data_IF_727551725681
#
_entry.id   IF_727551725681
#
_cell.length_a   1.000
_cell.length_b   1.000
_cell.length_c   1.000
_cell.angle_alpha   90.00
_cell.angle_beta   90.00
_cell.angle_gamma   90.00
#
_symmetry.space_group_name_H-M   'P 1'
#
loop_
_entity.id
_entity.type
_entity.pdbx_description
1 polymer ?
#
# COMPACT_ATOMS: atom_id res chain seq x y z
N UNK A 1 55.22 -5.72 55.17
CA UNK A 1 54.45 -5.07 55.41
C UNK A 1 55.37 -3.69 55.17
N UNK A 2 54.46 -2.55 54.94
CA UNK A 2 54.21 -1.59 54.10
C UNK A 2 53.42 -1.61 52.56
N UNK A 3 52.77 -0.49 51.99
CA UNK A 3 51.89 0.65 52.94
C UNK A 3 50.45 1.01 52.12
N UNK A 4 49.55 1.26 52.12
CA UNK A 4 48.48 2.28 52.08
C UNK A 4 48.35 2.84 50.34
N UNK A 5 47.32 2.52 49.80
CA UNK A 5 46.43 3.52 49.62
C UNK A 5 44.81 2.50 49.20
N UNK A 6 43.84 3.28 49.29
CA UNK A 6 42.75 3.97 49.25
C UNK A 6 42.26 4.55 47.91
N UNK A 7 41.19 4.42 47.57
CA UNK A 7 40.26 5.48 46.24
C UNK A 7 40.42 5.15 45.12
N UNK A 8 39.09 4.56 44.35
CA UNK A 8 38.47 4.81 43.07
C UNK A 8 37.63 3.67 42.97
N UNK A 9 36.67 4.40 43.50
CA UNK A 9 35.75 5.68 43.10
C UNK A 9 34.96 4.80 41.77
N UNK A 10 33.62 4.51 42.07
CA UNK A 10 32.95 4.69 41.42
C UNK A 10 33.08 5.16 39.77
N UNK A 11 32.90 4.19 39.13
CA UNK A 11 32.24 4.28 37.36
C UNK A 11 30.95 3.41 37.05
N UNK A 12 29.45 3.48 37.30
CA UNK A 12 28.57 3.11 36.94
C UNK A 12 27.23 4.40 36.78
N UNK A 13 28.20 5.33 36.06
CA UNK A 13 27.08 6.79 35.24
C UNK A 13 27.42 6.86 33.58
N UNK A 14 26.85 6.66 32.80
CA UNK A 14 27.26 7.52 31.39
C UNK A 14 27.68 6.42 30.21
N UNK A 15 27.03 5.45 29.81
CA UNK A 15 26.78 5.48 28.63
C UNK A 15 25.01 5.17 28.65
N UNK A 16 24.54 5.79 28.79
CA UNK A 16 22.71 6.00 28.21
C UNK A 16 22.73 7.03 27.47
N UNK A 17 22.29 6.98 26.43
CA UNK A 17 22.11 8.24 25.39
C UNK A 17 23.18 8.80 24.32
N UNK A 18 23.15 7.97 23.59
CA UNK A 18 22.82 9.26 22.34
C UNK A 18 23.32 8.24 20.90
N UNK A 19 22.19 7.44 20.17
CA UNK A 19 21.70 7.30 18.95
C UNK A 19 20.54 6.39 18.85
N UNK A 20 18.69 7.17 19.39
CA UNK A 20 18.19 6.38 18.35
C UNK A 20 18.83 6.85 17.06
N UNK A 21 19.22 5.41 16.53
CA UNK A 21 18.78 5.06 15.34
C UNK A 21 17.19 4.77 14.97
N UNK A 22 16.90 6.21 14.82
CA UNK A 22 15.74 6.32 13.88
C UNK A 22 16.39 5.51 13.04
N UNK A 23 15.90 4.74 12.57
CA UNK A 23 16.50 4.13 10.96
C UNK A 23 16.37 4.91 10.38
N UNK A 24 17.33 5.87 9.56
CA UNK A 24 17.13 6.61 8.13
C UNK A 24 16.00 5.34 7.24
N UNK A 25 14.70 5.85 7.37
CA UNK A 25 13.48 5.13 6.54
C UNK A 25 13.87 5.82 5.28
N UNK A 26 14.54 5.43 4.31
CA UNK A 26 15.13 6.33 3.04
C UNK A 26 13.50 6.85 2.93
N UNK A 27 13.68 8.33 2.09
CA UNK A 27 12.23 8.63 1.78
C UNK A 27 11.93 7.55 0.94
N UNK A 28 10.38 6.90 1.18
CA UNK A 28 9.42 5.88 0.06
C UNK A 28 9.67 7.00 -0.88
N UNK A 29 9.66 8.18 -1.30
CA UNK A 29 8.96 8.93 -2.30
C UNK A 29 11.05 9.39 -3.22
N UNK A 30 12.04 8.77 -2.61
CA UNK A 30 13.49 8.75 -3.23
C UNK A 30 13.73 7.89 -4.60
N UNK A 31 13.07 8.24 -5.63
CA UNK A 31 13.73 7.67 -7.20
C UNK A 31 14.81 6.95 -7.12
N UNK A 32 15.70 6.28 -6.62
CA UNK A 32 16.93 6.04 -6.61
C UNK A 32 17.20 5.00 -7.75
N UNK A 33 17.96 5.47 -9.07
CA UNK A 33 18.10 4.45 -10.04
C UNK A 33 18.70 2.75 -10.18
N UNK A 34 19.69 2.83 -8.76
CA UNK A 34 20.41 1.80 -8.45
C UNK A 34 19.54 1.20 -7.30
N UNK A 35 18.35 1.83 -6.66
CA UNK A 35 17.94 0.82 -5.13
C UNK A 35 16.11 0.75 -5.25
N UNK A 36 15.73 1.99 -6.37
CA UNK A 36 14.23 2.62 -6.08
C UNK A 36 13.62 2.14 -6.94
N UNK A 37 13.22 1.04 -7.53
CA UNK A 37 12.17 0.52 -9.01
C UNK A 37 11.22 0.61 -7.93
N UNK A 38 10.18 1.61 -8.27
CA UNK A 38 8.74 1.70 -7.97
C UNK A 38 7.85 0.43 -8.13
N UNK A 39 7.43 0.00 -7.21
CA UNK A 39 6.77 -1.48 -7.18
C UNK A 39 5.75 -1.78 -8.03
N UNK A 40 5.24 -2.68 -8.67
CA UNK A 40 4.44 -3.12 -9.88
C UNK A 40 3.85 -3.79 -9.59
N UNK A 41 2.64 -3.78 -9.05
CA UNK A 41 1.12 -4.41 -9.09
C UNK A 41 0.43 -5.03 -10.05
N UNK A 42 0.94 -6.03 -10.04
CA UNK A 42 0.45 -6.93 -11.77
C UNK A 42 -0.88 -7.61 -11.42
N UNK A 43 -1.87 -7.42 -13.05
CA UNK A 43 -2.65 -8.42 -13.17
C UNK A 43 -2.70 -9.73 -12.77
N UNK A 44 -4.18 -10.11 -12.40
CA UNK A 44 -4.00 -11.47 -11.53
C UNK A 44 -3.69 -12.35 -13.21
N UNK A 45 -3.06 -13.65 -13.45
CA UNK A 45 -2.83 -14.22 -14.28
C UNK A 45 -3.98 -14.99 -14.92
N UNK A 46 -5.34 -15.24 -13.88
CA UNK A 46 -6.90 -16.08 -14.26
C UNK A 46 -7.60 -14.68 -13.61
N UNK A 47 -8.70 -14.93 -14.84
CA UNK A 47 -9.84 -14.46 -14.43
C UNK A 47 -10.67 -14.82 -13.45
N UNK A 48 -10.65 -14.16 -12.08
CA UNK A 48 -11.37 -14.14 -10.93
C UNK A 48 -12.99 -14.72 -10.97
N UNK A 49 -13.41 -14.42 -12.55
CA UNK A 49 -14.72 -14.68 -12.29
C UNK A 49 -14.76 -16.48 -12.71
N UNK A 50 -13.69 -16.76 -13.63
CA UNK A 50 -13.64 -18.45 -13.98
C UNK A 50 -13.77 -19.59 -13.09
N UNK A 51 -13.07 -18.96 -11.65
CA UNK A 51 -13.40 -19.87 -11.05
C UNK A 51 -15.09 -20.28 -10.71
N UNK A 52 -16.17 -19.29 -11.40
CA UNK A 52 -17.58 -20.06 -10.59
C UNK A 52 -18.02 -20.70 -12.13
N UNK A 53 -17.44 -20.93 -13.00
CA UNK A 53 -18.01 -21.96 -14.10
C UNK A 53 -18.98 -21.37 -14.57
N UNK A 54 -20.14 -22.09 -14.18
CA UNK A 54 -21.49 -22.36 -14.64
C UNK A 54 -22.52 -21.87 -13.21
N UNK A 55 -22.16 -21.75 -12.14
CA UNK A 55 -23.00 -20.91 -11.36
C UNK A 55 -23.64 -19.65 -11.41
N UNK A 56 -24.73 -19.49 -11.12
CA UNK A 56 -25.24 -18.42 -11.30
C UNK A 56 -24.71 -17.07 -10.68
N UNK A 57 -23.68 -17.20 -10.05
CA UNK A 57 -22.80 -16.14 -9.34
C UNK A 57 -21.79 -15.72 -10.33
N UNK A 58 -21.68 -16.63 -11.75
CA UNK A 58 -21.04 -16.32 -12.91
C UNK A 58 -21.39 -14.93 -13.39
N UNK A 59 -22.43 -14.97 -13.83
CA UNK A 59 -23.42 -13.73 -14.37
C UNK A 59 -23.42 -12.38 -13.40
N UNK A 60 -23.00 -12.62 -12.36
CA UNK A 60 -22.97 -11.14 -11.21
C UNK A 60 -21.51 -10.93 -11.25
N UNK A 61 -21.16 -11.71 -11.22
CA UNK A 61 -19.35 -11.44 -10.95
C UNK A 61 -18.76 -10.52 -12.75
N UNK A 62 -19.16 -11.19 -13.99
CA UNK A 62 -19.27 -10.42 -15.28
C UNK A 62 -18.92 -9.35 -15.47
N UNK A 63 -20.28 -9.06 -14.64
CA UNK A 63 -21.00 -7.55 -14.76
C UNK A 63 -20.62 -6.48 -13.95
N UNK A 64 -20.08 -7.20 -12.57
CA UNK A 64 -19.04 -6.69 -11.30
C UNK A 64 -17.91 -6.32 -12.37
N UNK A 65 -17.59 -7.36 -13.35
CA UNK A 65 -15.80 -6.78 -13.70
C UNK A 65 -15.93 -5.99 -14.83
N UNK A 66 -16.91 -6.00 -15.50
CA UNK A 66 -17.60 -5.00 -16.46
C UNK A 66 -17.51 -3.31 -16.03
N UNK A 67 -18.31 -3.22 -14.80
CA UNK A 67 -18.42 -2.29 -14.16
C UNK A 67 -16.74 -1.60 -13.59
N UNK A 68 -16.07 -2.72 -13.13
CA UNK A 68 -14.82 -2.07 -12.37
C UNK A 68 -14.07 -1.65 -13.79
N UNK A 69 -14.04 -2.35 -14.74
CA UNK A 69 -13.14 -1.99 -15.71
C UNK A 69 -13.49 -0.52 -16.09
N UNK A 70 -14.75 -0.46 -16.35
CA UNK A 70 -15.18 1.21 -17.11
C UNK A 70 -14.91 1.52 -15.65
N UNK A 71 -14.90 1.66 -14.60
CA UNK A 71 -14.73 2.84 -13.21
C UNK A 71 -12.59 2.93 -13.29
N UNK A 72 -12.07 1.66 -13.72
CA UNK A 72 -10.64 2.40 -13.27
C UNK A 72 -9.49 2.63 -14.94
N UNK A 73 -10.90 2.44 -15.43
CA UNK A 73 -10.31 3.16 -17.26
C UNK A 73 -10.46 4.67 -16.74
N UNK A 74 -11.35 5.37 -16.40
CA UNK A 74 -11.78 6.33 -16.44
C UNK A 74 -11.09 7.74 -14.92
N UNK A 75 -10.29 6.47 -14.10
CA UNK A 75 -9.19 7.39 -13.34
C UNK A 75 -8.32 8.17 -13.99
N UNK A 76 -8.04 9.29 -13.30
CA UNK A 76 -7.48 10.22 -14.03
C UNK A 76 -6.35 10.93 -12.62
N UNK A 77 -5.36 11.53 -12.97
CA UNK A 77 -4.29 12.26 -12.00
C UNK A 77 -5.05 12.89 -11.53
N UNK A 78 -4.78 13.19 -10.47
CA UNK A 78 -5.56 13.74 -9.30
C UNK A 78 -7.13 13.03 -8.42
N UNK A 79 -7.40 11.90 -9.35
CA UNK A 79 -8.65 11.28 -8.38
C UNK A 79 -8.01 10.42 -7.37
N UNK A 80 -8.88 10.80 -6.43
CA UNK A 80 -9.03 9.81 -4.88
C UNK A 80 -9.70 8.34 -5.42
N UNK A 81 -9.26 7.11 -4.75
CA UNK A 81 -10.10 5.58 -5.09
C UNK A 81 -10.09 5.19 -3.49
N UNK A 82 -10.75 4.53 -3.15
CA UNK A 82 -10.00 3.33 -1.97
C UNK A 82 -9.82 1.94 -2.44
N UNK A 83 -8.85 1.43 -1.60
CA UNK A 83 -7.50 0.42 -1.72
C UNK A 83 -8.46 -0.69 -1.09
N UNK A 84 -9.19 -0.45 0.15
CA UNK A 84 -9.57 -1.71 1.68
C UNK A 84 -11.29 -1.20 1.28
N UNK A 85 -12.00 -1.84 1.45
CA UNK A 85 -13.76 -1.54 1.40
C UNK A 85 -14.12 -0.63 0.65
N UNK A 86 -14.07 -0.39 -0.40
CA UNK A 86 -14.97 0.56 -1.14
C UNK A 86 -14.21 0.80 -2.64
N UNK A 87 -13.54 0.22 -3.18
CA UNK A 87 -12.77 0.38 -4.33
C UNK A 87 -14.17 0.29 -5.54
N UNK A 88 -14.31 1.33 -6.21
CA UNK A 88 -15.63 1.85 -7.06
C UNK A 88 -16.68 2.67 -6.77
N UNK A 89 -16.02 2.71 -5.19
CA UNK A 89 -16.85 4.02 -4.53
C UNK A 89 -16.52 5.13 -4.15
N UNK A 90 -17.13 6.06 -4.15
CA UNK A 90 -17.13 7.74 -3.57
C UNK A 90 -15.87 7.58 -2.25
N UNK A 91 -14.78 8.22 -2.54
CA UNK A 91 -14.01 8.08 -1.70
C UNK A 91 -14.58 9.31 -0.17
N UNK A 92 -14.56 8.25 0.77
CA UNK A 92 -14.82 9.35 1.92
C UNK A 92 -14.88 8.26 3.13
N UNK A 93 -15.46 8.53 4.47
CA UNK A 93 -15.37 8.20 5.82
C UNK A 93 -15.35 6.69 5.88
N UNK A 94 -15.91 6.21 5.32
CA UNK A 94 -16.32 4.35 4.91
C UNK A 94 -14.58 4.06 4.75
N UNK A 95 -13.67 4.79 3.56
CA UNK A 95 -12.39 4.46 3.06
C UNK A 95 -11.63 3.39 4.45
N UNK A 96 -10.99 2.62 4.37
CA UNK A 96 -9.93 2.11 5.31
C UNK A 96 -8.83 2.73 4.89
N UNK A 97 -8.72 2.75 3.69
CA UNK A 97 -7.65 3.44 3.04
C UNK A 97 -7.32 3.97 1.45
N UNK A 98 -7.05 5.63 1.83
CA UNK A 98 -7.35 6.27 0.70
C UNK A 98 -6.00 6.47 -0.72
N UNK A 99 -5.90 6.41 -1.32
CA UNK A 99 -4.78 6.47 -2.52
C UNK A 99 -5.26 7.40 -3.70
N UNK A 100 -4.15 8.40 -3.86
CA UNK A 100 -4.55 9.48 -5.51
C UNK A 100 -4.23 8.86 -6.50
N UNK A 101 -4.53 8.89 -6.99
CA UNK A 101 -3.98 9.06 -8.65
C UNK A 101 -3.00 9.81 -8.89
N UNK A 102 -1.67 9.35 -9.36
CA UNK A 102 -0.34 9.94 -9.10
C UNK A 102 0.16 10.01 -10.79
N UNK A 103 -0.05 9.32 -11.51
CA UNK A 103 0.36 9.03 -12.80
C UNK A 103 -0.53 8.10 -13.63
N UNK A 104 -0.64 7.86 -15.01
CA UNK A 104 -0.99 7.04 -15.44
C UNK A 104 -0.13 6.88 -16.96
N UNK A 105 -0.59 5.43 -17.15
CA UNK A 105 0.32 4.71 -18.77
C UNK A 105 -0.48 4.13 -19.17
N UNK A 106 -0.10 3.48 -20.22
CA UNK A 106 -1.24 2.27 -20.56
C UNK A 106 -1.48 1.26 -20.05
N UNK A 107 -2.52 0.50 -19.58
CA UNK A 107 -2.72 0.07 -19.02
C UNK A 107 -2.56 -0.23 -17.70
N UNK A 108 -2.39 1.09 -17.03
CA UNK A 108 -1.22 1.18 -15.58
C UNK A 108 -1.74 2.16 -14.99
N UNK A 109 -1.95 2.42 -13.76
CA UNK A 109 -1.99 3.74 -13.01
C UNK A 109 -1.45 3.87 -11.67
N UNK A 110 -0.46 5.04 -11.44
CA UNK A 110 0.45 4.99 -10.73
C UNK A 110 -0.55 5.56 -9.09
N UNK A 111 -0.36 4.66 -7.74
CA UNK A 111 -1.09 5.22 -7.21
C UNK A 111 -0.49 5.60 -5.83
N UNK A 112 -0.52 6.69 -4.90
CA UNK A 112 0.13 7.06 -3.46
C UNK A 112 -1.13 6.56 -2.54
N UNK A 113 -0.68 5.83 -1.88
CA UNK A 113 -1.09 5.71 0.00
C UNK A 113 -1.60 7.07 0.60
N UNK A 114 -2.26 7.91 0.25
CA UNK A 114 -2.81 9.08 1.16
C UNK A 114 -2.92 8.59 2.83
N UNK A 115 -4.13 8.18 2.88
CA UNK A 115 -4.12 7.84 4.47
C UNK A 115 -4.96 7.09 4.63
N UNK A 116 -4.41 5.90 5.63
CA UNK A 116 -5.07 4.59 5.94
C UNK A 116 -5.03 4.35 7.49
N UNK A 117 -6.79 3.83 7.69
CA UNK A 117 -7.02 3.51 9.54
C UNK A 117 -6.24 2.52 9.85
N UNK A 118 -6.36 2.96 11.21
CA UNK A 118 -5.09 1.91 12.07
C UNK A 118 -5.64 0.25 11.64
N UNK A 119 -6.87 -0.15 11.40
CA UNK A 119 -7.35 -0.97 11.14
C UNK A 119 -7.18 -1.80 9.72
N UNK A 120 -6.60 -0.82 8.89
CA UNK A 120 -6.18 -1.32 7.55
C UNK A 120 -4.88 -1.67 7.07
N UNK A 121 -4.61 -2.82 6.27
CA UNK A 121 -3.91 -3.28 5.81
C UNK A 121 -2.55 -3.00 4.87
N UNK A 122 -3.08 -1.05 4.44
CA UNK A 122 -2.28 0.07 4.16
C UNK A 122 -1.54 0.89 5.55
N UNK A 123 -1.96 0.42 6.58
CA UNK A 123 -1.52 1.69 7.80
C UNK A 123 0.27 1.90 7.77
N UNK A 124 1.12 1.05 7.17
CA UNK A 124 2.65 1.16 7.38
C UNK A 124 2.84 1.59 6.31
N UNK A 125 1.84 1.49 5.14
CA UNK A 125 2.13 2.47 3.73
C UNK A 125 1.85 3.30 3.47
N UNK A 126 1.64 4.43 3.96
CA UNK A 126 1.07 6.02 3.72
C UNK A 126 2.18 6.05 3.22
N UNK A 127 2.58 7.28 2.39
CA UNK A 127 3.47 7.47 0.96
C UNK A 127 3.95 6.75 0.27
N UNK A 128 3.52 5.60 0.43
CA UNK A 128 4.12 4.89 -0.64
C UNK A 128 3.48 4.44 -1.88
N UNK A 129 4.02 4.42 -3.21
CA UNK A 129 3.95 4.62 -4.40
C UNK A 129 4.16 3.42 -4.88
N UNK A 130 2.95 2.80 -6.18
CA UNK A 130 3.29 1.97 -6.57
C UNK A 130 2.52 1.82 -7.93
N UNK A 131 2.98 1.10 -8.95
CA UNK A 131 2.01 0.94 -10.21
C UNK A 131 1.54 -0.40 -9.96
N UNK A 132 -0.27 0.11 -10.70
CA UNK A 132 -1.19 -0.96 -10.76
C UNK A 132 -1.54 -1.12 -12.13
N UNK A 133 -1.43 -2.46 -12.60
CA UNK A 133 -2.20 -3.11 -14.20
C UNK A 133 -3.73 -2.56 -13.64
N UNK A 134 -4.18 -2.05 -14.49
CA UNK A 134 -5.57 -2.07 -14.59
C UNK A 134 -6.70 -2.69 -14.17
N UNK A 135 -6.28 -4.46 -14.55
CA UNK A 135 -6.51 -5.79 -14.30
C UNK A 135 -6.09 -6.27 -12.96
N UNK A 136 -5.53 -5.70 -12.01
CA UNK A 136 -5.12 -5.73 -10.88
C UNK A 136 -5.91 -5.43 -9.80
N UNK A 137 -6.57 -3.97 -10.05
CA UNK A 137 -7.67 -2.87 -9.29
C UNK A 137 -8.80 -3.38 -9.69
N UNK A 138 -9.32 -3.65 -10.86
CA UNK A 138 -10.10 -4.95 -11.19
C UNK A 138 -10.11 -6.22 -10.27
N UNK A 139 -9.46 -6.67 -10.51
CA UNK A 139 -9.22 -7.95 -9.11
C UNK A 139 -9.59 -7.57 -8.18
N UNK A 140 -8.95 -6.51 -7.49
CA UNK A 140 -9.57 -5.80 -6.42
C UNK A 140 -10.72 -5.75 -5.94
N UNK A 141 -11.26 -4.90 -6.86
CA UNK A 141 -12.97 -4.19 -6.83
C UNK A 141 -13.88 -5.95 -6.45
N UNK A 142 -13.22 -7.16 -7.80
CA UNK A 142 -14.27 -7.81 -7.17
C UNK A 142 -13.94 -9.09 -6.34
N UNK A 143 -13.10 -9.16 -5.69
CA UNK A 143 -12.36 -9.37 -4.16
C UNK A 143 -13.11 -8.70 -3.01
N UNK A 144 -13.34 -7.46 -3.17
CA UNK A 144 -13.60 -6.91 -2.24
C UNK A 144 -15.17 -6.75 -1.86
N UNK A 145 -15.98 -7.63 -3.52
CA UNK A 145 -17.39 -8.30 -3.42
C UNK A 145 -17.62 -9.00 -2.94
N UNK A 146 -16.60 -10.32 -2.78
CA UNK A 146 -16.43 -11.77 -2.33
C UNK A 146 -16.42 -12.65 -3.65
N UNK A 147 -16.28 -11.96 -4.86
CA UNK A 147 -16.26 -12.78 -5.90
C UNK A 147 -14.48 -13.67 -5.92
#
# INVERSE_FOLDING_TARGET
>A
MKWTWACGGLLWVLAGCISDKEAFRPNPNDEDPLVGAIPLVRSPVKDRCEQHGRSSVRGNCDEAKYLATEYTRRLSVGDEICLEGGYGDEPGGGCKARAAIIDTAPNRVKLEVRTAKPDSRWFNAEMRHAWYEEGALVDLYLAERGY
#
